data_IF_024501302042
#
_entry.id   IF_024501302042
#
_cell.length_a   1.000
_cell.length_b   1.000
_cell.length_c   1.000
_cell.angle_alpha   90.00
_cell.angle_beta   90.00
_cell.angle_gamma   90.00
#
_symmetry.space_group_name_H-M   'P 1'
#
loop_
_entity.id
_entity.type
_entity.pdbx_description
1 polymer ?
#
# COMPACT_ATOMS: atom_id res chain seq x y z
N UNK A 1 -4.86 22.08 40.87
CA UNK A 1 -5.00 21.31 40.25
C UNK A 1 -4.23 22.03 39.11
N UNK A 2 -3.74 21.61 38.57
CA UNK A 2 -3.11 22.12 37.30
C UNK A 2 -3.95 21.67 35.45
N UNK A 3 -4.34 22.33 35.01
CA UNK A 3 -4.85 22.28 33.82
C UNK A 3 -4.28 21.16 33.26
N UNK A 4 -4.77 20.12 32.39
CA UNK A 4 -4.00 19.50 31.13
C UNK A 4 -4.32 20.77 29.74
N UNK A 5 -2.54 20.15 29.78
CA UNK A 5 -2.22 21.41 28.51
C UNK A 5 -2.90 20.01 27.25
N UNK A 6 -4.08 20.45 26.56
CA UNK A 6 -4.49 19.82 25.38
C UNK A 6 -3.18 20.12 24.38
N UNK A 7 -2.51 18.81 23.99
CA UNK A 7 -1.44 19.05 23.17
C UNK A 7 -2.16 20.02 21.71
N UNK A 8 -2.29 20.95 21.33
CA UNK A 8 -2.21 21.42 20.50
C UNK A 8 -1.56 20.36 18.98
N UNK A 9 -2.52 19.64 18.38
CA UNK A 9 -2.06 18.79 17.43
C UNK A 9 -2.67 20.05 16.22
N UNK A 10 -0.97 19.95 15.57
CA UNK A 10 -1.14 21.36 14.37
C UNK A 10 -1.47 20.39 13.18
N UNK A 11 -2.26 20.97 12.22
CA UNK A 11 -3.23 20.62 11.04
C UNK A 11 -2.18 19.31 10.24
N UNK A 12 -3.28 18.02 10.93
CA UNK A 12 -2.33 16.72 10.51
C UNK A 12 -3.00 16.29 8.68
N UNK A 13 -3.67 17.17 8.59
CA UNK A 13 -4.00 16.64 6.69
C UNK A 13 -3.71 18.38 6.26
N UNK A 14 -2.49 17.25 5.12
CA UNK A 14 -1.95 17.90 3.73
C UNK A 14 -3.29 18.82 3.11
N UNK A 15 -4.37 17.73 3.31
CA UNK A 15 -5.85 18.42 2.19
C UNK A 15 -7.02 17.11 2.91
N UNK A 16 -7.97 17.74 2.45
CA UNK A 16 -9.19 16.30 2.57
C UNK A 16 -9.87 15.99 1.37
N UNK A 17 -10.21 14.94 1.47
CA UNK A 17 -10.79 14.02 0.62
C UNK A 17 -11.76 13.37 0.99
N UNK A 18 -12.66 12.77 0.24
CA UNK A 18 -13.44 11.21 0.47
C UNK A 18 -12.99 10.35 0.10
N UNK A 19 -12.94 9.28 0.82
CA UNK A 19 -12.10 7.90 0.99
C UNK A 19 -13.88 6.94 0.68
N UNK A 20 -13.48 5.69 -0.05
CA UNK A 20 -14.66 4.61 -0.29
C UNK A 20 -14.48 3.60 0.12
N UNK A 21 -14.07 3.91 1.60
CA UNK A 21 -14.19 2.48 2.52
C UNK A 21 -14.86 2.57 4.08
N UNK A 22 -15.61 3.94 4.19
CA UNK A 22 -16.57 3.97 4.80
C UNK A 22 -16.09 4.77 6.21
N UNK A 23 -14.68 4.74 6.64
CA UNK A 23 -14.31 5.14 7.69
C UNK A 23 -13.03 6.63 7.92
N UNK A 24 -13.42 7.50 9.28
CA UNK A 24 -13.07 8.69 8.68
C UNK A 24 -11.71 8.63 8.18
N UNK A 25 -11.07 9.42 7.39
CA UNK A 25 -9.64 9.64 7.06
C UNK A 25 -8.66 9.78 8.07
N UNK A 26 -8.95 10.73 9.30
CA UNK A 26 -8.38 11.15 10.65
C UNK A 26 -8.26 9.87 11.74
N UNK A 27 -9.18 9.14 11.39
CA UNK A 27 -9.25 7.66 11.97
C UNK A 27 -8.33 7.05 11.74
N UNK A 28 -8.73 6.53 9.99
CA UNK A 28 -7.81 5.56 9.62
C UNK A 28 -6.34 5.83 9.46
N UNK A 29 -5.40 7.06 9.17
CA UNK A 29 -4.56 7.60 9.36
C UNK A 29 -3.88 7.68 10.92
N UNK A 30 -4.46 7.77 11.76
CA UNK A 30 -4.75 7.67 13.19
C UNK A 30 -3.59 6.29 13.97
N UNK A 31 -2.96 6.33 14.86
CA UNK A 31 -2.49 5.04 15.66
C UNK A 31 -3.46 4.20 16.13
N UNK A 32 -4.42 4.93 16.30
CA UNK A 32 -5.73 4.25 16.92
C UNK A 32 -6.56 3.52 16.37
N UNK A 33 -6.96 4.10 14.97
CA UNK A 33 -7.05 2.44 14.03
C UNK A 33 -6.23 1.23 14.04
N UNK A 34 -5.15 0.99 14.36
CA UNK A 34 -4.25 0.26 14.11
C UNK A 34 -4.66 -0.11 15.85
N UNK A 35 -4.73 -0.15 16.60
CA UNK A 35 -5.00 -0.38 18.05
C UNK A 35 -6.01 -1.56 17.68
N UNK A 36 -7.11 -1.28 16.94
CA UNK A 36 -8.28 -1.74 17.10
C UNK A 36 -8.61 -1.33 15.77
N UNK A 37 -8.40 -2.09 14.50
CA UNK A 37 -9.07 -2.00 13.18
C UNK A 37 -9.84 -2.60 12.87
N UNK A 38 -10.44 -2.39 12.25
CA UNK A 38 -11.88 -2.67 11.63
C UNK A 38 -11.45 -3.03 10.15
N UNK A 39 -12.04 -4.30 9.45
CA UNK A 39 -12.55 -4.14 8.02
C UNK A 39 -12.57 -3.06 7.04
N UNK A 40 -11.81 -3.23 6.29
CA UNK A 40 -12.38 -2.28 5.43
C UNK A 40 -12.26 -2.77 3.50
N UNK A 41 -13.39 -2.36 3.12
CA UNK A 41 -13.73 -2.47 1.95
C UNK A 41 -14.19 -1.12 1.39
N UNK A 42 -13.69 -1.42 -0.34
CA UNK A 42 -13.69 -0.36 -1.25
C UNK A 42 -15.43 -0.82 -2.01
N UNK A 43 -15.92 0.13 -1.64
CA UNK A 43 -17.40 0.37 -2.11
C UNK A 43 -17.67 0.00 -3.38
N UNK A 44 -18.42 -0.65 -3.53
CA UNK A 44 -19.12 -1.41 -5.05
C UNK A 44 -18.16 -2.14 -5.54
N UNK A 45 -17.03 -2.35 -5.01
CA UNK A 45 -15.69 -3.15 -5.74
C UNK A 45 -16.45 -5.43 -5.66
N UNK A 46 -17.24 -5.82 -4.60
CA UNK A 46 -17.47 -6.79 -4.02
C UNK A 46 -18.91 -7.02 -5.19
N UNK A 47 -19.65 -6.20 -4.91
CA UNK A 47 -21.08 -6.05 -5.57
C UNK A 47 -21.09 -6.25 -7.36
N UNK A 48 -20.06 -5.14 -7.79
CA UNK A 48 -19.73 -5.34 -9.05
C UNK A 48 -19.12 -6.60 -9.81
N UNK A 49 -18.45 -7.37 -8.33
CA UNK A 49 -17.61 -8.13 -9.33
C UNK A 49 -17.76 -9.86 -8.68
N UNK A 50 -19.00 -10.45 -8.48
CA UNK A 50 -19.97 -11.71 -8.41
C UNK A 50 -18.86 -12.41 -8.59
N UNK A 51 -18.69 -12.80 -9.92
CA UNK A 51 -18.30 -13.80 -10.41
C UNK A 51 -16.78 -14.13 -10.13
N UNK A 52 -15.76 -12.83 -9.72
CA UNK A 52 -14.28 -13.15 -9.00
C UNK A 52 -14.23 -13.96 -7.75
N UNK A 53 -14.93 -13.27 -7.06
CA UNK A 53 -15.32 -14.00 -5.69
C UNK A 53 -16.02 -15.65 -5.96
N UNK A 54 -16.98 -15.86 -6.73
CA UNK A 54 -17.43 -16.64 -6.70
C UNK A 54 -16.39 -17.81 -7.39
N UNK A 55 -15.53 -17.39 -7.92
CA UNK A 55 -14.79 -18.09 -8.77
C UNK A 55 -13.35 -18.31 -7.70
N UNK A 56 -13.28 -17.22 -6.65
CA UNK A 56 -12.59 -17.54 -6.00
C UNK A 56 -12.89 -18.24 -4.39
N UNK A 57 -13.74 -18.33 -4.07
CA UNK A 57 -14.70 -19.35 -3.69
C UNK A 57 -14.25 -21.18 -3.74
N UNK A 58 -13.98 -21.16 -4.84
CA UNK A 58 -13.91 -22.65 -5.29
C UNK A 58 -12.37 -22.83 -5.11
N UNK A 59 -11.51 -22.20 -4.88
CA UNK A 59 -9.85 -22.03 -4.89
C UNK A 59 -9.72 -22.99 -3.66
N UNK A 60 -9.05 -23.92 -3.67
CA UNK A 60 -8.58 -24.69 -2.86
C UNK A 60 -7.18 -24.55 -1.86
N UNK A 61 -6.22 -23.43 -2.70
CA UNK A 61 -4.84 -22.89 -1.71
C UNK A 61 -4.75 -21.62 -2.77
N UNK A 62 -4.07 -20.69 -2.16
CA UNK A 62 -3.74 -19.33 -2.07
C UNK A 62 -3.27 -19.16 -3.58
N UNK A 63 -2.55 -20.26 -3.99
CA UNK A 63 -1.86 -20.53 -5.56
C UNK A 63 -2.89 -20.42 -6.56
N UNK A 64 -3.72 -21.61 -6.27
CA UNK A 64 -4.76 -21.58 -7.34
C UNK A 64 -5.56 -20.79 -7.10
N UNK A 65 -6.21 -19.77 -6.07
CA UNK A 65 -6.77 -18.45 -6.06
C UNK A 65 -6.05 -17.17 -6.87
N UNK A 66 -4.69 -17.09 -6.37
CA UNK A 66 -3.92 -16.40 -7.63
C UNK A 66 -3.95 -16.34 -8.93
N UNK A 67 -4.22 -17.70 -9.35
CA UNK A 67 -4.58 -18.12 -10.89
C UNK A 67 -5.77 -17.86 -11.20
N UNK A 68 -6.39 -17.73 -10.33
CA UNK A 68 -8.04 -17.91 -11.00
C UNK A 68 -7.85 -15.87 -10.99
N UNK A 69 -7.49 -15.44 -10.13
CA UNK A 69 -7.22 -13.95 -9.50
C UNK A 69 -6.96 -13.27 -11.26
N UNK A 70 -5.44 -13.74 -11.74
CA UNK A 70 -4.88 -13.39 -13.09
C UNK A 70 -5.70 -13.78 -14.01
N UNK A 71 -6.37 -14.86 -14.21
CA UNK A 71 -7.13 -15.36 -15.49
C UNK A 71 -8.13 -13.85 -15.66
N UNK A 72 -8.71 -13.73 -14.57
CA UNK A 72 -10.23 -12.64 -14.41
C UNK A 72 -9.60 -11.49 -14.95
N UNK A 73 -8.11 -10.81 -14.11
CA UNK A 73 -7.83 -9.43 -14.14
C UNK A 73 -7.59 -9.64 -16.02
N UNK A 74 -6.79 -10.52 -16.75
CA UNK A 74 -6.10 -10.78 -18.07
C UNK A 74 -7.62 -10.93 -18.84
N UNK A 75 -8.84 -11.35 -18.71
CA UNK A 75 -10.00 -11.46 -19.39
C UNK A 75 -10.79 -10.45 -19.90
N UNK A 76 -10.81 -9.42 -18.42
CA UNK A 76 -11.60 -8.20 -18.23
C UNK A 76 -11.35 -6.86 -18.29
N UNK A 77 -9.89 -6.98 -18.72
CA UNK A 77 -8.76 -6.03 -18.48
C UNK A 77 -8.17 -5.65 -20.03
N UNK A 78 -7.80 -6.96 -20.56
CA UNK A 78 -7.48 -7.25 -21.96
C UNK A 78 -5.85 -7.20 -21.44
N UNK A 79 -5.34 -7.96 -20.52
CA UNK A 79 -3.61 -7.56 -20.11
C UNK A 79 -2.66 -8.43 -20.69
N UNK A 80 -1.98 -8.36 -22.01
CA UNK A 80 -1.63 -9.51 -22.69
C UNK A 80 -0.82 -9.84 -22.01
N UNK A 81 -0.61 -11.48 -22.11
CA UNK A 81 0.50 -12.23 -21.21
C UNK A 81 2.00 -11.40 -21.53
N UNK A 82 2.13 -11.31 -23.01
CA UNK A 82 3.60 -10.44 -23.22
C UNK A 82 4.23 -9.01 -22.98
N UNK A 83 2.65 -8.50 -22.20
CA UNK A 83 3.19 -7.29 -21.11
C UNK A 83 3.48 -7.62 -19.77
N UNK A 84 3.47 -9.03 -19.54
CA UNK A 84 4.97 -9.52 -18.50
C UNK A 84 5.74 -9.28 -18.68
N UNK A 85 6.73 -9.09 -19.94
CA UNK A 85 7.78 -9.27 -20.19
C UNK A 85 8.16 -7.51 -20.91
N UNK A 86 9.33 -6.97 -20.38
CA UNK A 86 9.37 -6.12 -21.04
C UNK A 86 10.37 -5.76 -22.30
N UNK A 87 9.84 -6.49 -23.55
CA UNK A 87 10.18 -6.46 -24.65
C UNK A 87 10.00 -4.76 -25.45
N UNK A 88 10.89 -3.99 -25.78
CA UNK A 88 11.10 -2.62 -26.56
C UNK A 88 10.91 -2.81 -28.20
N UNK A 89 11.39 -4.58 -28.63
CA UNK A 89 11.90 -4.91 -29.68
C UNK A 89 10.98 -4.87 -30.74
N UNK A 90 9.58 -4.91 -31.10
CA UNK A 90 8.34 -5.00 -31.44
C UNK A 90 7.31 -3.76 -31.74
N UNK A 91 7.09 -3.07 -33.18
CA UNK A 91 6.46 -1.71 -33.22
C UNK A 91 5.08 -1.40 -31.98
N UNK A 92 4.70 -0.33 -32.28
CA UNK A 92 3.02 0.05 -32.25
C UNK A 92 2.18 -0.51 -31.50
N UNK A 93 2.47 -1.56 -30.47
CA UNK A 93 1.32 -2.15 -29.35
C UNK A 93 1.31 -1.41 -28.52
N UNK A 94 -0.12 -1.25 -28.28
CA UNK A 94 -1.30 -0.01 -27.66
C UNK A 94 -0.54 -0.36 -26.08
N UNK A 95 0.31 -0.26 -25.58
CA UNK A 95 0.79 -0.08 -24.24
C UNK A 95 -0.12 -0.01 -22.94
N UNK A 96 -0.99 -1.12 -22.97
CA UNK A 96 -1.64 -1.10 -21.50
C UNK A 96 -1.34 -0.98 -20.37
N UNK A 97 -1.56 0.12 -19.68
CA UNK A 97 -1.52 0.03 -18.11
C UNK A 97 -1.99 -1.35 -17.06
N UNK A 98 -1.08 -1.99 -16.38
CA UNK A 98 -1.37 -3.19 -15.75
C UNK A 98 -0.91 -3.06 -14.28
N UNK A 99 -1.86 -3.24 -13.05
CA UNK A 99 -1.42 -3.19 -11.71
C UNK A 99 -0.21 -3.78 -12.20
N UNK A 100 0.33 -4.96 -12.39
CA UNK A 100 1.41 -5.73 -12.35
C UNK A 100 2.71 -4.98 -12.36
N UNK A 101 3.01 -3.90 -13.55
CA UNK A 101 3.63 -3.28 -13.95
C UNK A 101 3.88 -2.40 -12.87
N UNK A 102 2.57 -1.63 -12.14
CA UNK A 102 2.88 -0.85 -10.89
C UNK A 102 3.54 -2.09 -9.82
N UNK A 103 2.89 -2.67 -9.73
CA UNK A 103 3.74 -3.30 -8.61
C UNK A 103 5.05 -3.61 -8.91
N UNK A 104 5.26 -3.72 -9.93
CA UNK A 104 7.08 -4.40 -10.14
C UNK A 104 7.70 -2.47 -10.24
N UNK A 105 7.40 -1.49 -10.61
CA UNK A 105 7.34 -0.37 -11.04
C UNK A 105 7.89 0.10 -9.23
N UNK A 106 7.37 -0.75 -8.29
CA UNK A 106 7.28 0.04 -7.25
C UNK A 106 8.87 -0.86 -6.31
N UNK A 107 8.47 -2.08 -6.84
CA UNK A 107 9.71 -2.70 -6.27
C UNK A 107 10.64 -2.36 -7.07
N UNK A 108 11.10 -1.09 -8.11
CA UNK A 108 12.59 -0.80 -8.55
C UNK A 108 12.26 0.85 -8.28
N UNK A 109 11.81 1.55 -7.95
CA UNK A 109 11.55 3.07 -7.62
C UNK A 109 10.06 3.33 -6.91
N UNK A 110 9.85 3.29 -5.32
CA UNK A 110 8.81 4.07 -5.36
C UNK A 110 8.67 5.07 -5.59
N UNK A 111 9.36 5.63 -6.16
CA UNK A 111 9.37 7.24 -5.92
C UNK A 111 9.37 7.92 -7.66
N UNK A 112 9.42 6.90 -8.34
CA UNK A 112 8.86 6.76 -9.58
C UNK A 112 8.17 7.01 -10.32
N UNK A 113 7.09 7.26 -11.34
CA UNK A 113 5.69 7.38 -11.79
C UNK A 113 5.01 6.20 -11.33
N UNK A 114 4.91 5.30 -11.22
CA UNK A 114 4.08 3.46 -10.92
C UNK A 114 4.44 4.12 -9.13
N UNK A 115 4.92 4.30 -8.61
CA UNK A 115 5.04 4.73 -7.23
C UNK A 115 3.92 5.95 -7.25
N UNK A 116 3.72 7.12 -7.60
CA UNK A 116 3.10 8.33 -7.84
C UNK A 116 1.76 7.52 -8.42
N UNK A 117 1.28 6.90 -9.10
CA UNK A 117 -0.24 6.42 -9.40
C UNK A 117 -0.56 5.46 -8.10
N UNK A 118 0.06 4.32 -7.71
CA UNK A 118 -0.40 3.92 -6.06
C UNK A 118 -0.66 4.86 -4.89
N UNK A 119 0.69 5.56 -4.71
CA UNK A 119 0.15 6.67 -3.93
C UNK A 119 -1.46 7.38 -3.92
N UNK A 120 -1.10 7.63 -5.20
CA UNK A 120 -2.35 8.28 -5.61
C UNK A 120 -3.56 7.29 -5.00
N UNK A 121 -3.69 5.96 -5.36
CA UNK A 121 -4.53 5.19 -5.50
C UNK A 121 -4.93 5.37 -4.38
N UNK A 122 -4.11 5.22 -3.25
CA UNK A 122 -4.30 5.38 -1.29
C UNK A 122 -5.03 6.43 -0.98
N UNK A 123 -4.91 7.73 -1.85
CA UNK A 123 -5.38 9.21 -1.42
C UNK A 123 -6.10 8.92 -1.80
N UNK A 124 -6.83 8.52 -3.01
CA UNK A 124 -8.03 8.54 -3.79
C UNK A 124 -9.31 7.35 -3.06
N UNK A 125 -8.86 6.25 -2.19
CA UNK A 125 -9.69 5.50 -1.68
C UNK A 125 -9.91 5.56 -0.15
N UNK A 126 -8.59 5.62 0.20
CA UNK A 126 -8.34 5.69 1.56
C UNK A 126 -8.39 6.90 2.26
N UNK A 127 -8.41 8.40 1.55
CA UNK A 127 -8.25 9.66 1.77
C UNK A 127 -6.98 9.89 2.63
N UNK A 128 -5.70 8.95 2.51
CA UNK A 128 -4.97 9.35 3.30
C UNK A 128 -3.57 9.75 2.29
N UNK A 129 -3.14 11.00 2.37
CA UNK A 129 -1.97 11.73 1.46
C UNK A 129 -0.91 11.31 1.41
N UNK A 130 -0.04 11.60 0.42
CA UNK A 130 1.92 11.01 0.63
C UNK A 130 2.14 11.74 1.12
N UNK A 131 3.15 11.81 2.08
CA UNK A 131 3.89 12.94 2.74
C UNK A 131 5.52 12.80 2.46
N UNK A 132 5.55 11.87 0.89
CA UNK A 132 6.92 11.50 0.71
C UNK A 132 6.68 11.13 -0.99
N UNK A 133 7.08 12.13 -1.83
CA UNK A 133 7.58 11.44 -3.46
C UNK A 133 8.88 12.19 -3.57
N UNK A 134 10.16 11.92 -3.88
CA UNK A 134 10.96 12.18 -4.59
C UNK A 134 11.53 13.11 -3.47
N UNK A 135 10.53 13.86 -2.84
CA UNK A 135 11.08 14.78 -1.86
C UNK A 135 10.24 14.94 -0.71
N UNK A 136 10.23 15.52 0.36
CA UNK A 136 9.44 15.20 1.51
C UNK A 136 7.84 16.96 1.68
N UNK A 137 6.72 16.07 0.82
CA UNK A 137 5.38 17.36 0.98
C UNK A 137 5.35 17.45 2.08
N UNK A 138 5.24 19.03 2.02
CA UNK A 138 4.60 19.30 3.34
C UNK A 138 3.59 20.29 2.88
N UNK A 139 2.74 20.25 2.10
CA UNK A 139 2.30 21.17 1.35
C UNK A 139 1.74 21.12 0.06
N UNK A 140 0.48 21.46 -0.44
CA UNK A 140 -0.29 21.01 -1.49
C UNK A 140 0.25 22.11 -2.86
N UNK A 141 0.28 23.19 -2.03
CA UNK A 141 0.94 23.91 -2.90
C UNK A 141 2.66 24.06 -3.58
N UNK A 142 2.98 23.17 -3.07
CA UNK A 142 4.76 22.80 -3.44
C UNK A 142 5.12 21.94 -4.92
N UNK A 143 5.94 22.65 -4.90
CA UNK A 143 6.80 22.19 -6.66
C UNK A 143 6.44 20.69 -6.17
N UNK A 144 7.15 20.08 -5.36
CA UNK A 144 6.96 18.86 -4.86
C UNK A 144 5.73 18.13 -4.89
N UNK A 145 4.60 18.60 -4.57
CA UNK A 145 3.26 18.15 -4.93
C UNK A 145 3.35 18.12 -6.49
N UNK A 146 3.37 19.46 -7.09
CA UNK A 146 2.66 19.30 -8.44
C UNK A 146 3.82 18.13 -9.26
N UNK A 147 5.21 17.86 -9.39
CA UNK A 147 5.31 16.83 -9.60
C UNK A 147 5.00 15.37 -9.22
N UNK A 148 4.35 15.06 -8.24
CA UNK A 148 3.95 13.79 -7.78
C UNK A 148 2.23 13.97 -8.49
N UNK A 149 1.68 14.81 -8.30
CA UNK A 149 0.53 15.15 -9.26
C UNK A 149 0.36 14.59 -10.98
N UNK A 150 1.40 15.21 -11.56
CA UNK A 150 2.03 15.51 -12.83
C UNK A 150 2.63 13.83 -13.39
N UNK A 151 3.20 13.03 -12.32
CA UNK A 151 3.36 11.73 -12.38
C UNK A 151 1.67 10.83 -11.75
N UNK A 152 1.33 11.03 -11.06
CA UNK A 152 0.21 10.63 -10.97
C UNK A 152 -1.00 10.27 -11.64
N UNK A 153 -1.47 11.73 -12.50
CA UNK A 153 -2.20 11.72 -13.34
C UNK A 153 -1.45 11.32 -15.08
N UNK A 154 -0.09 10.76 -14.96
CA UNK A 154 0.07 10.33 -16.55
C UNK A 154 -0.92 9.60 -17.12
N UNK A 155 -0.92 10.14 -18.48
CA UNK A 155 -2.00 9.29 -19.03
C UNK A 155 -1.58 7.86 -19.78
N UNK A 156 -0.33 7.56 -19.52
CA UNK A 156 0.64 6.35 -19.80
C UNK A 156 -0.30 5.22 -19.07
N UNK A 157 -0.70 5.55 -18.13
CA UNK A 157 -1.25 4.68 -16.56
C UNK A 157 -2.32 4.44 -16.38
N UNK A 158 -3.34 5.84 -17.07
CA UNK A 158 -5.32 5.83 -16.64
C UNK A 158 -5.90 5.38 -18.29
N UNK A 159 -4.66 4.88 -19.19
CA UNK A 159 -5.61 4.56 -20.47
C UNK A 159 -6.64 2.56 -20.14
N UNK A 160 -6.24 2.33 -19.05
CA UNK A 160 -6.66 0.69 -19.05
C UNK A 160 -7.48 0.32 -17.46
N UNK A 161 -7.97 1.59 -16.93
CA UNK A 161 -9.26 1.47 -15.90
C UNK A 161 -7.96 1.28 -14.68
N UNK A 162 -7.10 1.50 -14.42
CA UNK A 162 -5.90 1.48 -13.40
C UNK A 162 -5.92 1.22 -12.15
N UNK A 163 -7.23 2.18 -12.04
CA UNK A 163 -7.51 2.23 -10.38
C UNK A 163 -8.78 1.25 -9.74
N UNK A 164 -9.74 0.84 -10.86
CA UNK A 164 -10.49 -0.37 -10.54
C UNK A 164 -9.61 -1.83 -10.65
N UNK A 165 -8.36 -1.72 -11.42
CA UNK A 165 -7.32 -2.88 -11.18
C UNK A 165 -6.71 -2.91 -9.95
N UNK A 166 -6.63 -1.90 -9.38
CA UNK A 166 -6.05 -1.78 -7.70
C UNK A 166 -6.87 -1.86 -6.64
N UNK A 167 -8.61 -1.71 -6.74
CA UNK A 167 -9.34 -1.86 -5.95
C UNK A 167 -9.71 -3.23 -6.27
N UNK A 168 -9.36 -4.17 -7.25
CA UNK A 168 -9.80 -5.63 -7.14
C UNK A 168 -8.74 -6.29 -6.47
N UNK A 169 -7.59 -5.86 -6.68
CA UNK A 169 -6.26 -6.23 -6.35
C UNK A 169 -6.41 -6.51 -4.41
N UNK A 170 -7.08 -4.98 -4.31
CA UNK A 170 -6.61 -4.71 -3.12
C UNK A 170 -7.99 -5.87 -2.23
N UNK A 171 -9.20 -6.24 -3.00
CA UNK A 171 -10.48 -6.90 -2.22
C UNK A 171 -9.60 -8.56 -2.52
N UNK A 172 -9.16 -8.53 -3.34
CA UNK A 172 -8.63 -10.34 -3.56
C UNK A 172 -7.36 -10.40 -2.43
N UNK A 173 -6.68 -9.26 -1.90
CA UNK A 173 -6.13 -9.40 -1.14
C UNK A 173 -6.50 -9.38 -0.05
N UNK A 174 -7.21 -8.64 0.60
CA UNK A 174 -8.53 -8.99 1.71
C UNK A 174 -8.99 -10.34 1.89
N UNK A 175 -9.22 -10.79 1.12
CA UNK A 175 -10.56 -11.91 0.81
C UNK A 175 -9.02 -12.81 0.93
N UNK A 176 -8.26 -12.92 0.46
CA UNK A 176 -6.57 -14.09 0.63
C UNK A 176 -6.27 -14.57 1.80
N UNK A 177 -6.32 -12.74 2.76
CA UNK A 177 -5.34 -12.66 4.16
C UNK A 177 -6.64 -13.25 4.91
N UNK A 178 -8.18 -12.85 4.91
CA UNK A 178 -8.56 -13.91 5.80
C UNK A 178 -8.90 -15.38 5.24
N UNK A 179 -8.79 -15.97 4.02
CA UNK A 179 -9.22 -17.23 4.36
C UNK A 179 -7.86 -18.08 4.07
N UNK A 180 -6.53 -17.64 3.85
CA UNK A 180 -5.37 -18.52 3.88
C UNK A 180 -4.45 -17.95 4.40
N UNK A 181 -4.13 -16.78 4.55
CA UNK A 181 -2.55 -16.15 4.85
C UNK A 181 -2.87 -16.15 5.89
N UNK A 182 -3.65 -15.28 6.60
CA UNK A 182 -3.77 -14.84 8.09
C UNK A 182 -5.16 -14.97 8.63
N UNK A 183 -5.75 -16.31 8.60
CA UNK A 183 -6.99 -16.66 9.12
C UNK A 183 -7.26 -16.42 10.64
N UNK A 184 -8.55 -15.24 10.48
CA UNK A 184 -8.94 -14.41 12.24
C UNK A 184 -8.11 -13.82 13.14
N UNK A 185 -6.59 -13.49 12.35
CA UNK A 185 -5.59 -12.45 12.82
C UNK A 185 -5.96 -11.07 12.57
N UNK A 186 -5.95 -9.95 13.52
CA UNK A 186 -6.55 -8.57 13.30
C UNK A 186 -5.18 -8.47 12.87
N UNK A 187 -3.92 -8.63 13.53
CA UNK A 187 -2.50 -8.11 12.82
C UNK A 187 -1.49 -9.14 12.84
N UNK A 188 -0.27 -8.45 11.76
CA UNK A 188 1.24 -9.07 11.54
C UNK A 188 2.05 -8.17 12.24
N UNK A 189 3.09 -9.03 12.64
CA UNK A 189 4.32 -8.20 12.44
C UNK A 189 5.05 -8.44 11.27
N UNK A 190 5.48 -6.95 10.93
CA UNK A 190 6.23 -6.81 9.74
C UNK A 190 7.48 -6.08 10.46
N UNK A 191 8.20 -5.84 9.29
CA UNK A 191 9.55 -5.70 9.77
C UNK A 191 10.28 -4.28 8.72
N UNK A 192 10.39 -3.09 8.79
CA UNK A 192 10.97 -2.18 7.90
C UNK A 192 12.27 -1.58 8.24
N UNK A 193 13.55 -2.31 7.55
CA UNK A 193 14.56 -1.42 7.28
C UNK A 193 14.70 0.22 6.87
N UNK A 194 15.27 0.85 7.90
CA UNK A 194 15.58 2.64 7.66
C UNK A 194 16.37 2.98 7.98
N UNK A 195 17.17 3.96 7.00
CA UNK A 195 17.79 4.93 6.81
C UNK A 195 17.81 5.99 7.95
N UNK A 196 19.17 6.64 8.59
CA UNK A 196 18.36 7.88 9.08
C UNK A 196 17.28 8.36 9.91
N UNK A 197 16.72 7.09 10.75
CA UNK A 197 15.82 7.28 11.72
C UNK A 197 15.66 8.30 12.14
N UNK A 198 15.80 9.47 12.65
CA UNK A 198 16.01 10.63 12.71
C UNK A 198 15.20 11.68 11.56
N UNK A 199 15.35 11.93 10.33
CA UNK A 199 14.53 12.27 9.23
C UNK A 199 13.29 12.09 8.41
N UNK A 200 12.51 10.31 9.76
CA UNK A 200 11.69 9.84 9.68
C UNK A 200 10.43 11.09 10.42
N UNK A 201 9.45 11.08 10.08
CA UNK A 201 8.31 11.86 10.90
C UNK A 201 7.95 11.36 12.21
N UNK A 202 8.91 11.50 12.97
CA UNK A 202 8.57 11.03 14.48
C UNK A 202 7.03 12.08 14.86
N UNK A 203 6.02 11.64 15.28
CA UNK A 203 5.37 12.18 16.00
C UNK A 203 4.96 11.91 17.57
N UNK A 204 5.79 11.26 18.31
CA UNK A 204 5.66 11.30 19.56
C UNK A 204 7.15 10.27 19.47
N UNK A 205 7.77 10.29 20.90
CA UNK A 205 9.03 9.56 21.53
C UNK A 205 8.09 8.87 22.88
N UNK A 206 7.77 7.71 22.82
CA UNK A 206 7.32 7.17 23.90
C UNK A 206 7.89 6.89 24.81
N UNK A 207 9.41 6.13 24.42
CA UNK A 207 10.54 6.34 25.04
C UNK A 207 11.68 5.75 23.60
N UNK A 208 13.16 5.02 24.68
CA UNK A 208 14.20 5.59 23.74
C UNK A 208 13.84 4.37 22.21
N UNK A 209 13.22 3.38 22.39
CA UNK A 209 13.41 2.22 21.55
C UNK A 209 11.35 2.30 20.83
N UNK A 210 10.15 3.06 21.61
CA UNK A 210 8.81 2.81 21.15
C UNK A 210 8.77 4.25 20.91
N UNK A 211 8.41 4.03 19.88
CA UNK A 211 8.80 5.20 18.47
C UNK A 211 7.18 5.82 18.07
N UNK A 212 5.92 6.42 17.95
CA UNK A 212 5.16 6.93 17.05
C UNK A 212 5.65 7.61 16.06
N UNK A 213 5.36 6.68 14.73
CA UNK A 213 5.92 7.09 13.04
C UNK A 213 4.69 7.55 12.88
N UNK A 214 4.48 8.70 11.80
CA UNK A 214 4.08 9.04 10.52
C UNK A 214 4.74 8.47 9.08
N UNK A 215 4.51 7.19 9.03
CA UNK A 215 4.76 6.33 7.61
C UNK A 215 4.17 7.36 6.28
N UNK A 216 4.69 7.14 5.65
CA UNK A 216 4.02 7.59 3.85
C UNK A 216 2.77 6.58 3.88
N UNK A 217 2.16 7.62 2.54
CA UNK A 217 0.47 6.65 3.08
C UNK A 217 0.73 5.49 1.83
N UNK A 218 1.90 4.68 1.71
CA UNK A 218 2.05 3.70 1.19
C UNK A 218 3.44 3.32 1.59
N UNK A 219 3.99 1.89 1.88
CA UNK A 219 5.28 2.08 2.13
C UNK A 219 5.12 0.42 1.85
N UNK A 220 6.45 -0.09 1.99
CA UNK A 220 6.90 -1.98 1.82
C UNK A 220 7.53 -2.34 3.28
N UNK A 221 6.99 -3.12 3.53
CA UNK A 221 7.09 -3.88 4.53
C UNK A 221 7.74 -5.30 4.38
N UNK A 222 8.37 -6.20 5.32
CA UNK A 222 8.81 -7.75 4.80
C UNK A 222 8.29 -8.49 6.79
N UNK A 223 8.08 -9.62 6.18
CA UNK A 223 7.70 -10.62 7.32
C UNK A 223 9.31 -11.29 7.91
N UNK A 224 10.31 -11.04 6.98
CA UNK A 224 11.36 -11.90 7.77
C UNK A 224 12.42 -9.91 7.81
N UNK A 225 12.67 -10.36 9.23
CA UNK A 225 13.55 -9.33 9.95
C UNK A 225 15.13 -8.82 9.34
N UNK A 226 15.33 -10.54 9.09
CA UNK A 226 16.64 -10.44 8.46
C UNK A 226 17.09 -10.09 6.92
N UNK A 227 16.10 -9.94 6.25
CA UNK A 227 16.07 -9.38 5.19
C UNK A 227 15.39 -7.35 5.32
N UNK A 228 14.93 -7.35 6.23
CA UNK A 228 14.80 -6.06 6.19
C UNK A 228 15.70 -5.37 6.92
N UNK A 229 16.95 -6.22 7.37
CA UNK A 229 18.02 -5.57 8.06
C UNK A 229 18.79 -5.06 7.12
N UNK A 230 19.06 -5.72 5.53
CA UNK A 230 19.74 -5.22 4.32
C UNK A 230 19.02 -3.97 3.99
N UNK A 231 18.24 -3.07 4.37
CA UNK A 231 18.04 -2.26 4.38
C UNK A 231 18.27 -0.84 4.85
N UNK A 232 18.96 -0.43 5.94
CA UNK A 232 19.09 0.27 6.55
C UNK A 232 19.62 -0.19 8.37
N UNK A 233 20.60 0.99 8.62
CA UNK A 233 20.79 0.92 10.12
C UNK A 233 20.09 0.15 11.62
N UNK A 234 18.61 0.71 11.01
CA UNK A 234 17.29 0.88 12.18
C UNK A 234 16.51 -0.22 11.50
N UNK A 235 15.99 -1.18 12.27
CA UNK A 235 14.76 -2.01 11.79
C UNK A 235 13.93 -1.17 12.80
N UNK A 236 12.42 -1.31 11.59
CA UNK A 236 11.45 -0.77 12.88
C UNK A 236 10.49 -2.52 12.45
N UNK A 237 9.82 -2.80 13.47
CA UNK A 237 8.93 -3.54 14.19
C UNK A 237 7.92 -2.79 14.25
N UNK A 238 6.45 -3.48 13.71
CA UNK A 238 5.72 -2.85 13.86
C UNK A 238 4.21 -4.09 13.81
N UNK A 239 3.34 -3.68 14.51
CA UNK A 239 2.10 -4.65 14.56
C UNK A 239 1.26 -3.81 13.16
N UNK A 240 0.83 -4.14 11.80
CA UNK A 240 0.45 -4.08 10.93
C UNK A 240 -0.90 -4.41 10.81
N UNK A 241 -2.06 -4.01 10.99
CA UNK A 241 -3.49 -4.63 10.66
C UNK A 241 -3.64 -4.79 9.53
N UNK A 242 -4.10 -6.24 9.46
CA UNK A 242 -4.30 -6.82 7.69
C UNK A 242 -5.52 -6.23 7.23
N UNK A 243 -6.11 -5.36 7.45
CA UNK A 243 -6.98 -4.44 6.66
C UNK A 243 -6.10 -3.50 6.10
N UNK A 244 -4.77 -3.10 6.09
CA UNK A 244 -3.98 -2.20 5.29
C UNK A 244 -3.00 -2.83 4.77
N UNK A 245 -3.03 -3.99 4.62
CA UNK A 245 -2.30 -4.91 3.40
C UNK A 245 -3.23 -4.89 2.45
N UNK A 246 -2.54 -4.14 1.38
CA UNK A 246 -2.78 -4.15 -0.02
C UNK A 246 -2.17 -5.08 -0.61
N UNK A 247 -0.97 -5.67 -0.36
CA UNK A 247 -0.36 -6.49 -1.43
C UNK A 247 0.46 -7.27 -0.82
N UNK A 248 1.33 -8.74 -0.53
CA UNK A 248 2.23 -9.50 -0.37
C UNK A 248 2.70 -10.64 -1.16
N UNK A 249 4.21 -10.74 -1.22
CA UNK A 249 4.59 -11.56 -2.78
C UNK A 249 4.39 -12.99 -3.04
N UNK A 250 3.67 -13.26 -2.01
CA UNK A 250 3.08 -14.61 -2.13
C UNK A 250 1.86 -14.50 -2.62
N UNK A 251 0.79 -13.72 -2.89
CA UNK A 251 -0.13 -13.29 -3.27
C UNK A 251 -0.64 -13.69 -4.76
N UNK A 252 0.00 -13.72 -5.40
CA UNK A 252 0.32 -14.06 -6.99
C UNK A 252 1.14 -15.06 -7.49
N UNK A 253 0.81 -16.19 -8.54
CA UNK A 253 1.51 -17.65 -8.78
C UNK A 253 3.20 -17.00 -9.24
N UNK A 254 2.98 -15.57 -10.20
CA UNK A 254 4.04 -15.04 -10.38
C UNK A 254 4.44 -13.48 -9.47
N UNK A 255 5.71 -13.78 -8.52
CA UNK A 255 6.04 -12.89 -8.12
C UNK A 255 6.78 -11.00 -8.52
N UNK A 256 5.69 -10.43 -8.92
CA UNK A 256 6.21 -9.04 -9.44
C UNK A 256 7.35 -8.65 -8.36
N UNK A 257 7.20 -8.76 -7.12
CA UNK A 257 8.33 -7.96 -6.17
C UNK A 257 9.60 -8.81 -5.84
N UNK A 258 10.56 -8.46 -5.85
CA UNK A 258 11.88 -9.17 -6.36
C UNK A 258 12.15 -9.48 -4.80
N UNK A 259 11.80 -9.10 -3.63
CA UNK A 259 12.06 -9.31 -2.20
C UNK A 259 10.90 -10.51 -1.88
N UNK A 260 11.70 -11.83 -1.28
CA UNK A 260 10.95 -12.70 -0.51
C UNK A 260 10.65 -12.12 0.70
N UNK A 261 9.11 -12.07 0.86
CA UNK A 261 8.06 -11.84 2.13
C UNK A 261 8.14 -10.35 1.89
N UNK A 262 8.16 -9.41 0.85
CA UNK A 262 7.47 -8.49 0.85
C UNK A 262 6.33 -7.93 1.22
N UNK A 263 5.55 -7.32 1.94
CA UNK A 263 4.24 -6.30 1.85
C UNK A 263 4.10 -4.98 1.25
N UNK A 264 3.14 -4.45 0.95
CA UNK A 264 2.83 -3.69 0.66
C UNK A 264 1.69 -3.32 1.96
N UNK A 265 1.99 -1.89 2.51
CA UNK A 265 0.85 -1.13 3.80
C UNK A 265 0.95 -0.23 3.78
N UNK A 266 -0.82 0.57 3.81
CA UNK A 266 -1.20 1.38 3.21
C UNK A 266 -0.73 2.00 5.20
N UNK A 267 -0.30 3.59 4.92
CA UNK A 267 0.74 3.95 5.81
C UNK A 267 -0.25 4.97 6.93
N UNK A 268 0.12 5.92 7.26
CA UNK A 268 -0.18 6.83 8.05
C UNK A 268 0.80 6.79 9.35
N UNK A 269 0.13 6.77 11.09
CA UNK A 269 0.69 6.68 11.93
C UNK A 269 0.33 5.01 12.06
N UNK A 270 2.11 4.98 12.57
CA UNK A 270 2.35 3.62 13.17
C UNK A 270 2.96 3.72 14.58
N UNK A 271 2.68 3.01 15.70
CA UNK A 271 3.68 2.76 16.71
C UNK A 271 4.68 1.00 16.66
N UNK A 272 5.86 1.96 16.57
CA UNK A 272 7.55 1.28 16.13
C UNK A 272 7.59 0.71 17.47
N UNK A 273 8.73 -0.27 17.35
CA UNK A 273 9.71 -0.58 18.16
C UNK A 273 10.87 -0.63 17.63
N UNK A 274 12.06 0.38 17.34
CA UNK A 274 12.80 0.65 16.81
C UNK A 274 14.69 0.03 17.51
N UNK A 275 14.92 -1.30 16.65
CA UNK A 275 16.02 -1.82 17.06
C UNK A 275 17.45 -1.18 16.28
N UNK A 276 18.31 -0.23 16.77
CA UNK A 276 19.48 -0.43 16.30
C UNK A 276 20.43 -1.60 16.29
N UNK A 277 21.01 -1.76 15.29
CA UNK A 277 22.64 -2.81 14.81
C UNK A 277 23.97 -1.85 15.62
#
# INVERSE_FOLDING_TARGET
>A
MKPFATPTAGPTAIGHSTNLVGVPMDFLAHARFNDQPVPLHISGVREMNGPLFEMLSQATDLADAGVAFTCYMMAMFGIDPEQREDDEAHGRRRYRSSFLRLIKGWGYDSNGPEGAVLKGWVESRFGIFPTFHKSPIRQISSRTWTTYVEEKMSSRFHNNAIYVQLDLLYEFCQWALARFAAPGESHLTLYRGVNSFEEHQIVERVDKNNVLLRLNNLTSFSSDRDIAGCFGDTILTAKIPVAKVTFFNTLLSAHPLKGEGEYLVIGGEYRVHASYF
#
